data_IF_385552795102
#
_entry.id   IF_385552795102
#
_cell.length_a   1.000
_cell.length_b   1.000
_cell.length_c   1.000
_cell.angle_alpha   90.00
_cell.angle_beta   90.00
_cell.angle_gamma   90.00
#
_symmetry.space_group_name_H-M   'P 1'
#
loop_
_entity.id
_entity.type
_entity.pdbx_description
1 polymer ?
#
# COMPACT_ATOMS: atom_id res chain seq x y z
N UNK A 1 -43.42 17.08 -5.66
CA UNK A 1 -42.54 15.64 -6.14
C UNK A 1 -41.32 15.68 -6.86
N UNK A 2 -41.74 15.56 -7.96
CA UNK A 2 -40.56 15.14 -9.15
C UNK A 2 -39.42 16.88 -8.68
N UNK A 3 -39.59 17.32 -8.84
CA UNK A 3 -38.43 18.82 -8.15
C UNK A 3 -37.65 18.51 -7.47
N UNK A 4 -38.16 17.86 -6.18
CA UNK A 4 -37.12 17.31 -4.81
C UNK A 4 -37.03 16.21 -4.77
N UNK A 5 -36.94 15.18 -5.71
CA UNK A 5 -36.36 14.06 -6.15
C UNK A 5 -35.31 14.12 -7.10
N UNK A 6 -35.48 14.78 -8.13
CA UNK A 6 -34.22 15.25 -8.73
C UNK A 6 -33.12 16.50 -7.95
N UNK A 7 -33.56 16.96 -6.84
CA UNK A 7 -32.86 17.81 -6.02
C UNK A 7 -31.83 16.66 -5.01
N UNK A 8 -32.58 15.33 -4.61
CA UNK A 8 -31.93 13.99 -4.22
C UNK A 8 -31.04 13.16 -4.88
N UNK A 9 -31.04 13.35 -6.53
CA UNK A 9 -30.56 12.80 -7.35
C UNK A 9 -29.10 13.67 -7.63
N UNK A 10 -29.56 15.15 -7.38
CA UNK A 10 -28.12 15.87 -8.22
C UNK A 10 -27.05 15.91 -6.44
N UNK A 11 -27.44 15.78 -5.58
CA UNK A 11 -26.60 15.53 -3.92
C UNK A 11 -25.80 14.49 -3.84
N UNK A 12 -26.14 13.14 -4.78
CA UNK A 12 -25.76 11.65 -4.62
C UNK A 12 -24.72 11.71 -5.70
N UNK A 13 -24.79 12.70 -6.78
CA UNK A 13 -23.77 12.73 -7.88
C UNK A 13 -23.00 13.71 -7.29
N UNK A 14 -22.48 14.39 -6.35
CA UNK A 14 -21.89 15.39 -5.76
C UNK A 14 -20.95 14.88 -4.39
N UNK A 15 -21.30 13.78 -4.23
CA UNK A 15 -20.84 12.88 -2.90
C UNK A 15 -19.66 11.99 -3.98
N UNK A 16 -19.88 11.31 -5.23
CA UNK A 16 -19.56 10.70 -5.85
C UNK A 16 -18.13 11.39 -6.36
N UNK A 17 -18.68 12.80 -6.63
CA UNK A 17 -17.38 13.78 -7.43
C UNK A 17 -15.98 14.67 -6.50
N UNK A 18 -16.57 14.57 -5.22
CA UNK A 18 -15.70 14.72 -3.60
C UNK A 18 -14.97 13.15 -3.89
N UNK A 19 -15.21 12.15 -3.92
CA UNK A 19 -14.11 11.16 -4.14
C UNK A 19 -13.53 10.83 -5.08
N UNK A 20 -13.25 11.74 -6.08
CA UNK A 20 -12.86 11.70 -7.34
C UNK A 20 -11.55 12.81 -7.84
N UNK A 21 -11.39 13.93 -6.61
CA UNK A 21 -10.73 15.22 -6.44
C UNK A 21 -9.69 14.94 -5.93
N UNK A 22 -8.73 13.55 -5.71
CA UNK A 22 -7.30 13.49 -5.02
C UNK A 22 -6.43 13.08 -5.89
N UNK A 23 -6.74 13.46 -7.25
CA UNK A 23 -5.49 12.81 -8.56
C UNK A 23 -5.26 13.67 -9.01
N UNK A 24 -3.91 14.37 -8.79
CA UNK A 24 -3.06 15.55 -9.33
C UNK A 24 -3.27 14.75 -11.36
N UNK A 25 -3.96 15.13 -11.80
CA UNK A 25 -3.32 14.88 -13.34
C UNK A 25 -1.76 14.92 -13.74
N UNK A 26 -1.37 13.52 -13.62
CA UNK A 26 0.36 13.20 -13.48
C UNK A 26 1.28 12.12 -13.02
N UNK A 27 0.41 12.06 -11.94
CA UNK A 27 1.10 11.33 -10.59
C UNK A 27 1.25 9.76 -10.96
N UNK A 28 1.86 9.18 -11.77
CA UNK A 28 1.75 7.55 -11.51
C UNK A 28 1.39 6.89 -10.67
N UNK A 29 1.86 7.39 -9.42
CA UNK A 29 1.16 6.75 -7.90
C UNK A 29 0.08 6.90 -7.89
N UNK A 30 -0.89 7.42 -8.10
CA UNK A 30 -2.69 7.95 -7.93
C UNK A 30 -3.05 6.63 -9.24
N UNK A 31 -2.78 6.53 -10.06
CA UNK A 31 -2.82 5.50 -11.21
C UNK A 31 -2.89 4.07 -11.21
N UNK A 32 -1.70 3.88 -10.34
CA UNK A 32 -1.04 2.45 -10.04
C UNK A 32 -2.30 2.30 -8.41
N UNK A 33 -2.54 3.07 -7.69
CA UNK A 33 -3.51 3.30 -6.36
C UNK A 33 -5.29 2.43 -6.89
N UNK A 34 -5.30 3.33 -7.94
CA UNK A 34 -6.50 2.85 -8.49
C UNK A 34 -6.69 1.70 -8.91
N UNK A 35 -5.50 1.14 -9.98
CA UNK A 35 -5.73 -0.19 -10.50
C UNK A 35 -5.37 -1.11 -9.70
N UNK A 36 -4.70 -0.93 -8.26
CA UNK A 36 -4.55 -1.88 -7.29
C UNK A 36 -6.09 -2.40 -6.55
N UNK A 37 -6.27 -1.28 -6.51
CA UNK A 37 -8.13 -1.16 -5.74
C UNK A 37 -9.50 -1.88 -6.60
N UNK A 38 -9.22 -1.76 -8.06
CA UNK A 38 -9.80 -2.61 -8.92
C UNK A 38 -9.57 -3.90 -8.85
N UNK A 39 -8.38 -4.19 -8.85
CA UNK A 39 -8.02 -5.52 -9.07
C UNK A 39 -7.60 -6.00 -7.89
N UNK A 40 -8.27 -5.78 -6.97
CA UNK A 40 -8.49 -6.40 -5.51
C UNK A 40 -9.96 -6.86 -5.05
N UNK A 41 -10.90 -5.94 -5.68
CA UNK A 41 -12.08 -5.84 -5.87
C UNK A 41 -12.25 -7.33 -6.83
N UNK A 42 -12.04 -7.35 -8.01
CA UNK A 42 -12.35 -8.33 -8.74
C UNK A 42 -11.33 -9.77 -8.05
N UNK A 43 -10.12 -9.54 -7.71
CA UNK A 43 -9.34 -10.97 -7.19
C UNK A 43 -9.85 -11.56 -6.08
N UNK A 44 -10.60 -10.66 -4.85
CA UNK A 44 -11.50 -10.97 -3.89
C UNK A 44 -13.12 -11.16 -3.97
N UNK A 45 -13.27 -10.88 -4.82
CA UNK A 45 -15.00 -10.91 -4.84
C UNK A 45 -15.79 -10.54 -4.06
N UNK A 46 -15.41 -9.50 -3.67
CA UNK A 46 -16.08 -8.88 -2.28
C UNK A 46 -17.61 -8.23 -2.92
N UNK A 47 -18.45 -8.17 -2.47
CA UNK A 47 -19.52 -7.15 -2.21
C UNK A 47 -19.53 -6.25 -1.71
N UNK A 48 -20.24 -5.03 -1.52
CA UNK A 48 -20.36 -3.86 -1.06
C UNK A 48 -19.85 -3.66 0.26
N UNK A 49 -20.79 -4.17 1.04
CA UNK A 49 -20.20 -3.93 2.12
C UNK A 49 -19.00 -4.83 3.08
N UNK A 50 -18.76 -5.71 2.51
CA UNK A 50 -17.17 -6.31 2.94
C UNK A 50 -16.56 -5.69 2.04
N UNK A 51 -16.62 -4.76 0.93
CA UNK A 51 -15.44 -4.42 0.08
C UNK A 51 -15.02 -2.73 1.22
N UNK A 52 -16.35 -1.99 1.65
CA UNK A 52 -16.09 -1.07 2.70
C UNK A 52 -15.09 -1.09 3.35
N UNK A 53 -15.36 -2.21 4.60
CA UNK A 53 -14.59 -3.01 5.86
C UNK A 53 -13.33 -3.15 5.45
N UNK A 54 -13.24 -4.16 4.57
CA UNK A 54 -11.78 -4.52 4.21
C UNK A 54 -11.17 -2.89 3.49
N UNK A 55 -11.56 -2.16 2.69
CA UNK A 55 -10.72 -1.48 2.74
C UNK A 55 -10.78 -0.16 3.51
N UNK A 56 -11.17 0.53 4.47
CA UNK A 56 -11.02 0.55 6.08
C UNK A 56 -9.61 0.03 6.78
N UNK A 57 -9.79 -1.02 7.25
CA UNK A 57 -8.83 -1.81 7.47
C UNK A 57 -7.58 -1.85 6.87
N UNK A 58 -7.53 -1.95 5.13
CA UNK A 58 -6.94 -1.77 4.68
C UNK A 58 -6.09 -0.03 4.66
N UNK A 59 -6.73 1.00 4.79
CA UNK A 59 -6.16 2.13 4.65
C UNK A 59 -5.42 2.37 6.46
N UNK A 60 -5.78 2.04 7.02
CA UNK A 60 -5.25 1.61 8.35
C UNK A 60 -3.98 1.30 8.35
N UNK A 61 -3.76 -0.32 7.73
CA UNK A 61 -2.61 -0.96 7.77
C UNK A 61 -0.99 -0.15 7.04
N UNK A 62 -1.92 0.71 5.25
CA UNK A 62 -1.42 1.36 4.75
C UNK A 62 -0.39 2.61 5.30
N UNK A 63 -1.17 3.18 6.74
CA UNK A 63 -0.74 4.67 6.45
C UNK A 63 0.01 3.73 8.26
N UNK A 64 0.10 2.68 9.17
CA UNK A 64 0.93 2.68 9.80
C UNK A 64 2.14 2.18 9.15
N UNK A 65 2.25 0.91 8.02
CA UNK A 65 3.10 0.35 6.89
C UNK A 65 3.86 1.98 6.57
N UNK A 66 3.36 2.57 5.88
CA UNK A 66 4.25 4.19 5.62
C UNK A 66 5.05 4.35 6.81
N UNK A 67 4.81 4.48 8.24
CA UNK A 67 5.15 5.04 8.99
C UNK A 67 6.46 4.04 9.35
N UNK A 68 6.43 2.94 9.40
CA UNK A 68 7.13 2.21 9.54
C UNK A 68 8.37 2.25 7.91
N UNK A 69 8.03 2.42 7.29
CA UNK A 69 8.66 2.47 6.28
C UNK A 69 9.87 2.96 6.00
N UNK A 70 9.21 4.64 6.41
CA UNK A 70 9.33 6.30 6.61
C UNK A 70 10.50 6.39 7.77
N UNK A 71 10.79 5.43 9.08
CA UNK A 71 11.51 5.09 9.49
C UNK A 71 12.37 4.23 9.64
N UNK A 72 12.38 3.20 8.61
CA UNK A 72 13.33 2.00 8.17
C UNK A 72 14.33 2.96 7.07
N UNK A 73 13.42 3.83 6.40
CA UNK A 73 14.46 4.70 5.16
C UNK A 73 15.24 5.59 5.66
N UNK A 74 14.95 6.16 6.93
CA UNK A 74 15.78 6.91 7.64
C UNK A 74 16.83 6.27 8.44
N UNK A 75 16.47 5.51 9.06
CA UNK A 75 17.63 3.95 9.62
C UNK A 75 18.71 4.15 8.48
N UNK A 76 18.17 3.16 7.62
CA UNK A 76 19.10 2.98 6.22
C UNK A 76 19.84 4.01 6.01
N UNK A 77 19.84 5.65 5.78
CA UNK A 77 20.58 6.67 5.80
C UNK A 77 21.34 6.79 6.94
N UNK A 78 20.79 6.40 7.82
CA UNK A 78 21.70 7.00 8.97
C UNK A 78 22.97 5.82 9.26
N UNK A 79 23.00 4.20 8.58
CA UNK A 79 23.92 3.14 8.74
C UNK A 79 24.80 3.15 7.57
N UNK A 80 24.31 4.22 6.34
CA UNK A 80 24.94 4.00 4.66
C UNK A 80 26.40 5.50 5.57
N UNK A 81 25.30 6.58 5.88
CA UNK A 81 26.46 7.79 6.82
C UNK A 81 27.60 6.65 7.93
N UNK A 82 27.22 6.14 8.82
CA UNK A 82 27.74 5.80 9.83
C UNK A 82 29.19 4.41 9.06
N UNK A 83 28.51 4.27 7.98
CA UNK A 83 29.30 2.58 7.34
C UNK A 83 30.63 3.59 6.56
N UNK A 84 30.14 4.71 5.96
CA UNK A 84 31.18 5.48 4.77
C UNK A 84 32.16 6.40 6.07
N UNK A 85 31.93 6.68 7.01
CA UNK A 85 32.79 7.23 8.23
C UNK A 85 33.41 6.19 9.27
N UNK A 86 33.85 5.04 8.74
CA UNK A 86 33.67 4.17 10.18
C UNK A 86 35.51 3.89 9.75
N UNK A 87 36.02 3.88 10.53
CA UNK A 87 37.59 3.41 10.94
C UNK A 87 37.58 2.18 11.44
N UNK A 88 36.88 1.44 12.00
CA UNK A 88 36.97 0.18 12.86
C UNK A 88 35.52 -0.45 12.77
N UNK A 89 35.83 -1.69 12.45
CA UNK A 89 34.45 -3.09 12.39
C UNK A 89 33.33 -3.05 13.27
N UNK A 90 34.60 -2.72 14.45
CA UNK A 90 33.45 -2.87 15.94
C UNK A 90 33.23 -1.69 16.79
N UNK A 91 31.93 -1.11 15.77
CA UNK A 91 31.59 0.20 16.55
C UNK A 91 30.04 -0.18 17.05
N UNK A 92 30.15 0.20 18.85
CA UNK A 92 29.00 -0.27 19.19
C UNK A 92 27.70 0.52 18.77
N UNK A 93 27.71 1.87 18.46
CA UNK A 93 26.75 2.52 18.06
C UNK A 93 26.25 2.10 16.57
N UNK A 94 26.72 0.95 15.13
CA UNK A 94 26.40 0.76 14.41
C UNK A 94 25.32 -0.20 14.56
N UNK A 95 25.92 -1.18 15.57
CA UNK A 95 25.24 -2.23 16.12
C UNK A 95 23.93 -1.84 16.46
N UNK A 96 23.90 -0.94 17.44
CA UNK A 96 22.78 0.17 18.17
C UNK A 96 21.52 0.13 16.64
N UNK A 97 22.31 1.00 15.72
CA UNK A 97 21.77 0.98 14.46
C UNK A 97 20.73 -0.21 13.63
N UNK A 98 21.75 -1.37 14.02
CA UNK A 98 21.36 -2.33 13.05
C UNK A 98 20.39 -2.99 13.78
N UNK A 99 20.15 -3.31 14.93
CA UNK A 99 19.47 -3.34 16.09
C UNK A 99 17.90 -3.20 15.98
N UNK A 100 17.84 -1.99 16.25
CA UNK A 100 16.73 -0.50 15.55
C UNK A 100 15.92 -0.67 14.07
N UNK A 101 17.03 -1.03 13.19
CA UNK A 101 16.68 -1.57 12.07
C UNK A 101 15.90 -2.60 11.84
N UNK A 102 16.40 -3.58 12.37
CA UNK A 102 16.18 -5.29 12.63
C UNK A 102 14.53 -5.11 13.46
N UNK A 103 14.50 -4.18 14.42
CA UNK A 103 13.34 -4.20 15.32
C UNK A 103 12.03 -3.22 14.20
N UNK A 104 12.37 -2.36 13.50
CA UNK A 104 11.61 -1.97 12.78
C UNK A 104 10.90 -3.07 11.52
N UNK A 105 11.81 -3.84 10.63
CA UNK A 105 11.48 -5.37 10.30
C UNK A 105 10.15 -5.95 11.00
N UNK A 106 10.48 -6.40 12.38
CA UNK A 106 9.53 -6.80 13.31
C UNK A 106 8.16 -6.46 13.15
N UNK A 107 8.25 -4.86 13.68
CA UNK A 107 7.41 -4.39 13.56
C UNK A 107 5.98 -4.48 12.29
N UNK A 108 6.40 -4.43 11.03
CA UNK A 108 6.17 -4.56 9.71
C UNK A 108 6.28 -5.99 9.72
N UNK A 109 6.08 -6.78 9.91
CA UNK A 109 6.02 -8.22 9.87
C UNK A 109 4.45 -8.47 11.24
N UNK A 110 4.85 -8.09 12.34
CA UNK A 110 3.51 -7.85 13.44
C UNK A 110 2.61 -7.18 12.76
N UNK A 111 2.43 -5.73 12.05
CA UNK A 111 1.85 -5.40 11.38
C UNK A 111 0.93 -6.11 10.68
N UNK A 112 1.66 -6.37 9.18
CA UNK A 112 1.30 -7.66 8.68
C UNK A 112 -0.01 -8.70 9.35
N UNK A 113 0.57 -9.50 9.64
CA UNK A 113 0.11 -10.45 10.95
C UNK A 113 -1.22 -9.78 11.35
N UNK A 114 -1.26 -8.69 11.97
CA UNK A 114 -2.02 -7.56 12.65
C UNK A 114 -3.69 -7.98 11.61
N UNK A 115 -3.14 -7.42 10.45
CA UNK A 115 -3.90 -7.14 9.44
C UNK A 115 -4.91 -8.44 8.58
N UNK A 116 -4.19 -9.40 8.07
CA UNK A 116 -4.57 -10.41 7.94
C UNK A 116 -5.59 -10.85 9.14
N UNK A 117 -5.20 -11.07 10.35
CA UNK A 117 -6.11 -11.46 11.36
C UNK A 117 -7.11 -10.02 11.64
N UNK A 118 -6.71 -9.44 11.78
CA UNK A 118 -8.29 -8.29 11.49
C UNK A 118 -9.43 -8.11 10.12
N UNK A 119 -8.77 -9.10 9.05
CA UNK A 119 -10.27 -9.58 7.92
C UNK A 119 -10.36 -10.92 8.41
N UNK A 120 -10.10 -11.43 9.20
CA UNK A 120 -10.53 -13.05 9.33
C UNK A 120 -12.89 -12.98 9.61
N UNK A 121 -13.09 -12.14 10.24
CA UNK A 121 -14.15 -11.80 10.66
C UNK A 121 -15.07 -11.36 8.73
N UNK A 122 -14.66 -10.80 7.92
CA UNK A 122 -15.06 -10.56 6.66
C UNK A 122 -14.47 -11.36 5.66
N UNK A 123 -13.25 -11.90 5.57
CA UNK A 123 -12.99 -12.54 4.70
C UNK A 123 -12.62 -13.74 4.88
N UNK A 124 -13.42 -14.99 3.52
CA UNK A 124 -13.08 -16.27 3.75
C UNK A 124 -11.46 -16.67 3.75
N UNK A 125 -10.91 -17.77 4.60
CA UNK A 125 -9.66 -18.35 4.02
C UNK A 125 -9.15 -18.32 2.79
N UNK A 126 -9.97 -19.07 2.08
CA UNK A 126 -9.67 -18.51 0.22
C UNK A 126 -9.55 -17.51 0.40
N UNK A 127 -9.90 -16.30 0.37
CA UNK A 127 -9.94 -14.82 -0.28
C UNK A 127 -8.50 -13.78 0.89
N UNK A 128 -8.31 -14.79 2.47
CA UNK A 128 -7.12 -14.24 2.62
C UNK A 128 -5.89 -14.99 2.10
N UNK A 129 -6.00 -16.46 1.25
CA UNK A 129 -4.62 -16.50 0.72
C UNK A 129 -4.61 -15.91 -0.87
N UNK A 130 -5.97 -15.53 -1.16
CA UNK A 130 -5.86 -14.72 -2.83
C UNK A 130 -4.97 -13.58 -2.27
N UNK A 131 -5.28 -12.90 -1.23
CA UNK A 131 -4.83 -11.74 -0.87
C UNK A 131 -3.53 -11.45 -0.58
N UNK A 132 -3.08 -12.64 0.10
CA UNK A 132 -1.22 -13.06 0.45
C UNK A 132 -0.74 -12.87 -1.14
N UNK A 133 -1.25 -14.02 -2.01
CA UNK A 133 -0.80 -14.32 -3.63
C UNK A 133 -0.82 -13.11 -4.31
N UNK A 134 -1.98 -11.99 -4.33
CA UNK A 134 -1.69 -10.80 -4.66
C UNK A 134 -1.11 -9.61 -4.67
N UNK A 135 -1.20 -9.41 -2.53
CA UNK A 135 0.14 -8.25 -2.68
C UNK A 135 1.88 -8.66 -3.28
N UNK A 136 1.79 -10.25 -2.91
CA UNK A 136 3.06 -10.41 -3.79
C UNK A 136 3.24 -10.16 -5.06
N UNK A 137 2.23 -10.83 -6.08
CA UNK A 137 2.33 -10.39 -7.69
C UNK A 137 1.85 -9.05 -8.04
N UNK A 138 1.46 -8.32 -6.90
CA UNK A 138 1.53 -7.54 -7.50
C UNK A 138 2.65 -6.14 -7.46
N UNK A 139 3.10 -6.35 -6.54
CA UNK A 139 4.68 -5.95 -6.07
C UNK A 139 5.62 -6.52 -7.23
N UNK A 140 5.22 -7.31 -7.64
CA UNK A 140 6.63 -7.73 -8.61
C UNK A 140 6.09 -6.93 -9.81
N UNK A 141 5.10 -7.38 -10.21
CA UNK A 141 4.42 -6.50 -11.37
C UNK A 141 4.92 -4.56 -11.50
N UNK A 142 4.60 -4.47 -11.02
CA UNK A 142 4.96 -2.94 -10.38
C UNK A 142 6.41 -2.55 -10.45
N UNK A 143 7.31 -3.07 -9.56
CA UNK A 143 8.56 -3.28 -10.03
C UNK A 143 8.97 -3.22 -11.16
N UNK A 144 8.55 -4.55 -11.94
CA UNK A 144 8.66 -4.76 -13.32
C UNK A 144 8.24 -3.60 -14.31
N UNK A 145 7.30 -3.29 -14.46
CA UNK A 145 6.59 -1.84 -15.02
C UNK A 145 7.67 -1.09 -14.28
N UNK A 146 8.14 -0.19 -13.55
CA UNK A 146 9.01 0.77 -13.23
C UNK A 146 10.23 0.60 -13.16
N UNK A 147 10.90 -0.71 -13.18
CA UNK A 147 12.03 -0.67 -13.33
C UNK A 147 12.64 -0.82 -14.57
N UNK A 148 11.85 -1.70 -15.45
CA UNK A 148 12.16 -2.24 -17.10
C UNK A 148 10.71 -1.56 -17.62
N UNK A 149 10.69 -0.24 -17.90
CA UNK A 149 9.76 -0.10 -19.25
C UNK A 149 10.27 -0.26 -20.35
N UNK A 150 9.85 -1.62 -21.00
CA UNK A 150 10.19 -2.03 -22.08
C UNK A 150 10.19 -1.20 -23.14
N UNK A 151 11.74 -0.97 -23.83
CA UNK A 151 12.37 -0.55 -25.04
C UNK A 151 11.29 -0.62 -25.67
N UNK A 152 10.43 0.59 -26.43
CA UNK A 152 9.51 0.94 -27.27
C UNK A 152 10.40 0.52 -28.46
N UNK A 153 10.26 -0.87 -28.84
CA UNK A 153 10.91 -1.22 -30.19
C UNK A 153 10.71 -0.45 -31.20
N UNK A 154 11.61 0.34 -31.89
CA UNK A 154 11.67 0.71 -32.88
C UNK A 154 11.55 -0.24 -33.80
N UNK A 155 10.03 -0.40 -34.31
CA UNK A 155 9.67 -1.02 -35.91
C UNK A 155 8.40 -0.27 -36.32
N UNK A 156 8.68 0.63 -37.61
CA UNK A 156 9.73 0.60 -38.35
C UNK A 156 10.33 1.99 -38.69
#
# INVERSE_FOLDING_TARGET
MRITFLSFLFILIIQVAVYSQGERKGDPRGKIESLEKIKLLETLDLDEETALKFFARRNEHRERMKTFMDEQDAQYEKIENKISSLTNDNDPELKKMIDSYLSTNQKMDEERKRFFNSLSDILTIKQLAKLALFERRFREEIRDVLFHPRKRKGMD
#
